data_IF_232972113858
#
_entry.id   IF_232972113858
#
_cell.length_a   1.000
_cell.length_b   1.000
_cell.length_c   1.000
_cell.angle_alpha   90.00
_cell.angle_beta   90.00
_cell.angle_gamma   90.00
#
_symmetry.space_group_name_H-M   'P 1'
#
loop_
_entity.id
_entity.type
_entity.pdbx_description
1 polymer ?
#
# COMPACT_ATOMS: atom_id res chain seq x y z
N UNK A 1 29.90 -51.26 -10.59
CA UNK A 1 30.43 -49.78 -11.47
C UNK A 1 29.16 -48.97 -10.32
N UNK A 2 29.56 -48.01 -9.77
CA UNK A 2 28.77 -47.24 -9.15
C UNK A 2 27.92 -46.36 -10.01
N UNK A 3 26.62 -45.85 -9.81
CA UNK A 3 25.97 -44.96 -10.21
C UNK A 3 25.51 -44.40 -9.21
N UNK A 4 26.19 -43.27 -8.28
CA UNK A 4 25.56 -42.06 -8.03
C UNK A 4 24.55 -41.12 -8.68
N UNK A 5 23.26 -41.27 -8.26
CA UNK A 5 22.19 -40.33 -9.40
C UNK A 5 22.18 -39.71 -8.44
N UNK A 6 23.12 -38.13 -8.55
CA UNK A 6 22.53 -36.80 -7.71
C UNK A 6 21.06 -36.45 -8.55
N UNK A 7 19.75 -36.11 -7.47
CA UNK A 7 19.27 -35.59 -7.95
C UNK A 7 18.89 -34.26 -7.41
N UNK A 8 19.28 -32.89 -8.02
CA UNK A 8 19.53 -32.02 -7.72
C UNK A 8 17.99 -30.86 -7.30
N UNK A 9 17.93 -30.85 -6.62
CA UNK A 9 16.90 -30.40 -5.70
C UNK A 9 16.65 -28.46 -6.12
N UNK A 10 16.32 -28.59 -7.52
CA UNK A 10 16.17 -26.62 -7.93
C UNK A 10 15.33 -26.40 -6.61
N UNK A 11 15.53 -25.63 -5.35
CA UNK A 11 14.69 -25.07 -5.02
C UNK A 11 13.87 -23.92 -5.81
N UNK A 12 13.13 -23.58 -6.04
CA UNK A 12 12.24 -22.59 -6.39
C UNK A 12 11.72 -21.62 -4.78
N UNK A 13 12.62 -21.43 -4.73
CA UNK A 13 12.41 -19.57 -4.04
C UNK A 13 11.97 -18.81 -4.64
N UNK A 14 10.39 -19.08 -4.72
CA UNK A 14 9.85 -18.08 -5.15
C UNK A 14 10.14 -16.84 -3.78
N UNK A 15 10.67 -16.08 -4.43
CA UNK A 15 10.89 -14.70 -3.91
C UNK A 15 9.65 -13.97 -4.25
N UNK A 16 8.65 -14.19 -3.44
CA UNK A 16 7.81 -13.06 -3.10
C UNK A 16 8.44 -12.08 -2.48
N UNK A 17 9.21 -11.21 -3.44
CA UNK A 17 9.57 -9.62 -3.65
C UNK A 17 8.37 -8.96 -2.98
N UNK A 18 8.40 -8.20 -1.60
CA UNK A 18 7.35 -7.22 -1.13
C UNK A 18 7.35 -6.56 -2.40
N UNK A 19 6.32 -6.31 -2.95
CA UNK A 19 6.29 -4.85 -3.94
C UNK A 19 6.16 -4.30 -2.68
N UNK A 20 7.22 -3.30 -2.16
CA UNK A 20 7.06 -2.11 -1.71
C UNK A 20 6.60 -1.08 -2.71
N UNK A 21 5.24 -1.47 -2.28
CA UNK A 21 4.59 0.14 -3.42
C UNK A 21 5.78 1.33 -3.26
N UNK A 22 5.92 2.10 -4.10
CA UNK A 22 6.58 3.69 -3.56
C UNK A 22 5.54 4.36 -3.21
N UNK A 23 5.85 4.35 -2.16
CA UNK A 23 4.34 5.84 -1.87
C UNK A 23 4.88 6.52 -2.15
N UNK A 24 4.14 7.08 -3.26
CA UNK A 24 4.30 8.14 -3.86
C UNK A 24 4.44 9.57 -2.16
N UNK A 25 5.76 10.38 -2.21
CA UNK A 25 5.76 11.47 -1.53
C UNK A 25 4.83 12.29 -2.02
N UNK A 26 4.10 12.73 -1.34
CA UNK A 26 2.95 13.94 -1.85
C UNK A 26 3.03 14.83 -0.84
N UNK A 27 2.98 15.93 -1.70
CA UNK A 27 3.03 17.47 -0.55
C UNK A 27 1.79 17.61 -0.13
N UNK A 28 1.80 18.79 0.78
CA UNK A 28 0.71 18.81 1.94
C UNK A 28 -0.46 19.41 0.54
N UNK A 29 0.10 20.26 -0.39
CA UNK A 29 -0.67 20.95 -1.06
C UNK A 29 -1.67 19.96 -2.02
N UNK A 30 -0.85 19.24 -2.53
CA UNK A 30 -1.37 18.06 -3.50
C UNK A 30 -2.15 17.22 -2.25
N UNK A 31 -2.14 16.76 -1.04
CA UNK A 31 -2.70 16.07 -0.20
C UNK A 31 -4.43 16.83 0.32
N UNK A 32 -4.35 18.18 0.13
CA UNK A 32 -5.52 18.71 0.05
C UNK A 32 -6.62 18.43 -0.76
N UNK A 33 -5.99 18.34 -2.52
CA UNK A 33 -6.31 18.43 -3.57
C UNK A 33 -7.23 17.01 -3.66
N UNK A 34 -6.72 16.15 -2.84
CA UNK A 34 -7.39 14.44 -2.33
C UNK A 34 -8.65 14.72 -2.26
N UNK A 35 -9.21 13.90 -2.69
CA UNK A 35 -11.02 13.57 -1.75
C UNK A 35 -10.88 13.27 -0.25
N UNK A 36 -11.60 13.64 0.24
CA UNK A 36 -11.92 13.25 1.59
C UNK A 36 -12.29 11.84 1.88
N UNK A 37 -12.30 10.82 2.27
CA UNK A 37 -12.67 9.70 3.37
C UNK A 37 -13.22 9.88 4.47
N UNK A 38 -13.66 10.55 4.15
CA UNK A 38 -14.12 10.90 5.69
C UNK A 38 -14.30 9.82 6.60
N UNK A 39 -15.67 8.97 6.25
CA UNK A 39 -15.79 7.88 7.05
C UNK A 39 -14.57 7.13 7.35
N UNK A 40 -14.10 6.92 6.14
CA UNK A 40 -12.62 5.78 6.38
C UNK A 40 -11.60 6.20 7.27
N UNK A 41 -11.45 7.66 6.95
CA UNK A 41 -10.00 8.20 7.96
C UNK A 41 -10.48 8.17 9.10
N UNK A 42 -12.08 8.06 9.60
CA UNK A 42 -12.51 7.95 10.99
C UNK A 42 -12.08 6.51 11.76
N UNK A 43 -12.90 5.42 10.91
CA UNK A 43 -12.84 4.55 11.32
C UNK A 43 -11.05 4.09 11.15
N UNK A 44 -10.33 4.46 10.24
CA UNK A 44 -8.97 3.65 10.65
C UNK A 44 -8.29 4.51 11.62
N UNK A 45 -8.44 5.91 11.81
CA UNK A 45 -7.99 7.12 12.95
C UNK A 45 -8.66 7.29 13.54
N UNK A 46 -9.18 6.40 14.73
CA UNK A 46 -10.17 6.40 15.87
C UNK A 46 -9.76 7.50 17.15
N UNK A 47 -10.62 8.50 17.41
CA UNK A 47 -9.93 9.49 18.28
C UNK A 47 -9.14 8.61 19.68
N UNK A 48 -9.81 7.82 20.51
CA UNK A 48 -9.76 6.79 21.37
C UNK A 48 -7.69 6.81 20.66
N UNK A 49 -7.59 6.20 19.56
CA UNK A 49 -6.27 5.68 19.32
C UNK A 49 -5.14 6.37 19.55
N UNK A 50 -4.96 7.87 19.85
CA UNK A 50 -4.00 8.49 19.75
C UNK A 50 -4.35 9.48 20.41
N UNK A 51 -3.62 9.59 21.49
CA UNK A 51 -2.94 10.58 22.69
C UNK A 51 -2.60 11.68 22.47
N UNK A 52 -2.25 12.29 21.08
CA UNK A 52 -2.20 13.73 20.54
C UNK A 52 -2.84 14.02 19.10
N UNK A 53 -3.39 14.95 18.99
CA UNK A 53 -4.48 15.54 18.15
C UNK A 53 -3.30 15.36 16.15
N UNK A 54 -2.24 15.79 16.56
CA UNK A 54 -1.15 15.89 15.40
C UNK A 54 -0.98 14.55 14.95
N UNK A 55 -0.76 13.44 15.66
CA UNK A 55 -0.39 12.26 15.45
C UNK A 55 -2.25 11.54 14.62
N UNK A 56 -2.58 12.22 14.90
CA UNK A 56 -3.81 11.17 14.94
C UNK A 56 -4.84 12.07 13.19
N UNK A 57 -4.01 13.25 13.04
CA UNK A 57 -3.87 14.13 11.76
C UNK A 57 -3.44 13.34 10.55
N UNK A 58 -2.27 13.16 11.44
CA UNK A 58 -0.89 12.66 10.16
C UNK A 58 -1.73 11.06 10.02
N UNK A 59 -1.97 10.27 10.73
CA UNK A 59 -2.82 8.89 10.53
C UNK A 59 -3.44 9.59 9.02
N UNK A 60 -4.63 10.26 9.42
CA UNK A 60 -5.52 10.69 8.48
C UNK A 60 -5.05 11.27 7.07
N UNK A 61 -3.98 11.85 7.27
CA UNK A 61 -3.16 11.84 5.37
C UNK A 61 -2.72 10.47 4.81
N UNK A 62 -2.16 9.69 5.35
CA UNK A 62 -1.62 8.37 5.42
C UNK A 62 -2.41 7.90 4.50
N UNK A 63 -4.02 7.41 5.43
CA UNK A 63 -5.00 6.97 4.98
C UNK A 63 -5.46 7.22 4.03
N UNK A 64 -5.41 8.62 3.76
CA UNK A 64 -6.17 9.58 2.22
C UNK A 64 -5.21 9.08 1.08
N UNK A 65 -3.63 9.12 1.19
CA UNK A 65 -3.12 8.73 0.04
C UNK A 65 -2.80 7.46 0.05
N UNK A 66 -3.26 6.50 0.78
CA UNK A 66 -3.35 5.36 0.52
C UNK A 66 -4.38 4.57 -0.17
N UNK A 67 -5.83 5.17 0.20
CA UNK A 67 -7.00 5.14 -0.35
C UNK A 67 -7.42 5.42 -1.68
N UNK A 68 -6.17 6.91 -1.69
CA UNK A 68 -6.19 7.86 -3.49
C UNK A 68 -5.34 6.82 -4.04
N UNK A 69 -4.14 5.93 -3.98
CA UNK A 69 -3.50 5.60 -5.02
C UNK A 69 -3.74 4.22 -5.26
N UNK A 70 -4.85 3.82 -4.07
CA UNK A 70 -5.30 2.60 -4.70
C UNK A 70 -6.80 2.86 -5.62
N UNK A 71 -7.03 3.82 -5.64
CA UNK A 71 -8.25 4.50 -6.32
C UNK A 71 -7.75 4.57 -8.06
N UNK A 72 -6.18 4.95 -8.29
CA UNK A 72 -5.70 5.44 -9.20
C UNK A 72 -5.47 4.28 -9.79
N UNK A 73 -4.53 3.44 -9.09
CA UNK A 73 -4.05 2.13 -9.49
C UNK A 73 -5.35 0.87 -9.84
N UNK A 74 -6.74 1.08 -9.89
CA UNK A 74 -8.07 0.42 -10.13
C UNK A 74 -8.25 1.05 -11.14
N UNK A 75 -8.04 2.50 -11.24
CA UNK A 75 -8.64 2.90 -13.05
C UNK A 75 -8.01 2.86 -14.28
N UNK A 76 -6.27 2.82 -13.84
CA UNK A 76 -5.36 2.61 -14.77
C UNK A 76 -5.53 0.88 -14.94
N UNK A 77 -5.47 -0.05 -14.26
CA UNK A 77 -6.10 -1.24 -14.63
C UNK A 77 -7.10 -1.32 -15.39
N UNK A 78 -8.39 -0.73 -14.95
CA UNK A 78 -9.51 -0.58 -15.98
C UNK A 78 -9.38 -0.02 -16.97
N UNK A 79 -9.00 0.89 -17.25
CA UNK A 79 -8.23 1.55 -18.79
C UNK A 79 -7.26 0.57 -19.09
N UNK A 80 -6.54 0.12 -18.80
CA UNK A 80 -5.96 -0.85 -19.76
C UNK A 80 -6.74 -2.29 -20.43
N UNK A 81 -7.79 -2.86 -19.58
CA UNK A 81 -8.54 -3.60 -19.73
C UNK A 81 -9.90 -3.32 -21.50
N UNK A 82 -9.36 -2.08 -21.43
CA UNK A 82 -11.13 -1.56 -22.48
C UNK A 82 -9.93 -1.60 -24.14
#
# INVERSE_FOLDING_TARGET
MKTSMLITAAALTIGVGSAQADVRDYTPEQIKEMPRFSSIEQQRCLKSRYRSVKKRLECKKEVRVEIFEKRQARQDKESEKG
#
